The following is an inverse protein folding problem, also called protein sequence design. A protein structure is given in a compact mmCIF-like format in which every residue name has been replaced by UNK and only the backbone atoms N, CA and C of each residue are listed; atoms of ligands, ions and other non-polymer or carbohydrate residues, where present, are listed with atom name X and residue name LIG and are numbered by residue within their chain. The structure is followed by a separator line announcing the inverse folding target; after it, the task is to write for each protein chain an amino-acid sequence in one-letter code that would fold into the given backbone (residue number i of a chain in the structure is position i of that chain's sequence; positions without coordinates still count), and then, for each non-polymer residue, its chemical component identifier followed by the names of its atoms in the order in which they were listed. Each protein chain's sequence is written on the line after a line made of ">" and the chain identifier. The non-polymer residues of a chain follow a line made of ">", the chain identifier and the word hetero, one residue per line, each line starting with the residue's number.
data_IF_428517504990
#
_entry.id   IF_428517504990
#
_cell.length_a   1.000
_cell.length_b   1.000
_cell.length_c   1.000
_cell.angle_alpha   90.00
_cell.angle_beta   90.00
_cell.angle_gamma   90.00
#
_symmetry.space_group_name_H-M   'P 1'
#
loop_
_entity.id
_entity.type
_entity.pdbx_description
1 polymer ?
#
# COMPACT_ATOMS: atom_id res chain seq x y z
N UNK A 1 -24.92 3.67 -5.32
CA UNK A 1 -23.58 4.24 -6.01
C UNK A 1 -22.80 4.15 -5.49
N UNK A 2 -21.78 3.15 -4.47
CA UNK A 2 -20.90 3.48 -3.73
C UNK A 2 -19.86 3.49 -3.86
N UNK A 3 -19.16 3.40 -4.78
CA UNK A 3 -17.54 3.82 -5.71
C UNK A 3 -17.01 4.50 -5.77
N UNK A 4 -17.80 5.87 -5.44
CA UNK A 4 -17.36 7.51 -5.32
C UNK A 4 -16.63 7.90 -3.86
N UNK A 5 -16.90 7.27 -2.48
CA UNK A 5 -16.25 7.82 -1.49
C UNK A 5 -14.96 7.44 -0.65
N UNK A 6 -14.50 6.47 -1.82
CA UNK A 6 -12.78 6.99 -1.14
C UNK A 6 -12.20 7.34 -2.66
N UNK A 7 -12.44 7.59 -3.43
CA UNK A 7 -12.37 8.47 -4.44
C UNK A 7 -12.41 9.97 -3.88
N UNK A 8 -13.48 10.65 -3.62
CA UNK A 8 -13.72 11.06 -3.24
C UNK A 8 -12.50 12.09 -1.96
N UNK A 9 -12.55 11.10 -1.03
CA UNK A 9 -11.58 11.16 0.01
C UNK A 9 -10.52 11.14 -0.04
N UNK A 10 -9.69 10.42 -1.62
CA UNK A 10 -9.01 10.72 -2.35
C UNK A 10 -8.34 12.21 -2.73
N UNK A 11 -9.61 12.93 -3.44
CA UNK A 11 -9.46 14.06 -4.15
C UNK A 11 -9.26 14.93 -3.16
N UNK A 12 -9.57 14.59 -1.73
CA UNK A 12 -10.07 16.08 -1.24
C UNK A 12 -8.79 16.19 -0.72
N UNK A 13 -8.04 14.74 -0.15
CA UNK A 13 -6.53 14.50 0.92
C UNK A 13 -5.68 15.52 -0.23
N UNK A 14 -5.25 14.99 -1.80
CA UNK A 14 -4.58 14.71 -2.66
C UNK A 14 -4.62 16.61 -2.72
N UNK A 15 -5.52 17.41 -2.97
CA UNK A 15 -5.60 18.65 -3.07
C UNK A 15 -5.32 19.45 -2.24
N UNK A 16 -5.90 19.21 -1.18
CA UNK A 16 -5.52 19.88 0.65
C UNK A 16 -3.97 19.59 1.38
N UNK A 17 -3.10 18.59 0.15
CA UNK A 17 -1.92 17.47 0.65
C UNK A 17 -1.71 17.39 2.11
N UNK A 18 -2.76 16.82 2.78
CA UNK A 18 -2.83 16.19 4.13
C UNK A 18 -4.08 15.05 4.40
N UNK A 19 -3.05 14.08 5.21
CA UNK A 19 -4.42 13.16 5.68
C UNK A 19 -4.40 13.63 6.66
N UNK A 20 -5.50 13.60 7.74
CA UNK A 20 -6.23 13.67 8.96
C UNK A 20 -6.88 12.54 9.72
N UNK A 21 -6.94 12.39 10.79
CA UNK A 21 -7.65 11.43 11.78
C UNK A 21 -9.09 11.17 11.05
N UNK A 22 -9.53 11.84 10.89
CA UNK A 22 -10.61 11.77 10.25
C UNK A 22 -11.11 11.34 8.72
N UNK A 23 -10.24 11.82 8.30
CA UNK A 23 -9.58 11.06 7.01
C UNK A 23 -9.51 9.61 6.70
N UNK A 24 -8.68 8.86 7.63
CA UNK A 24 -8.66 7.61 8.49
C UNK A 24 -10.01 6.97 9.06
N UNK A 25 -11.20 7.71 9.63
CA UNK A 25 -11.78 7.17 10.04
C UNK A 25 -12.86 7.36 8.86
N UNK A 26 -13.25 8.06 8.07
CA UNK A 26 -14.15 7.69 7.05
C UNK A 26 -13.70 6.86 5.81
N UNK A 27 -12.23 6.62 5.43
CA UNK A 27 -11.71 5.50 5.33
C UNK A 27 -12.29 3.85 5.54
N UNK A 28 -11.63 4.06 6.77
CA UNK A 28 -12.40 2.85 7.99
C UNK A 28 -13.90 2.51 7.53
N UNK A 29 -14.30 3.57 7.64
CA UNK A 29 -16.07 3.37 7.74
C UNK A 29 -16.28 3.03 6.12
N UNK A 30 -15.75 3.60 5.02
CA UNK A 30 -16.03 3.18 3.43
C UNK A 30 -15.69 1.64 3.57
N UNK A 31 -14.74 0.79 4.20
CA UNK A 31 -14.37 0.01 3.93
C UNK A 31 -15.28 -1.24 4.85
N UNK A 32 -15.68 -0.99 5.36
CA UNK A 32 -17.24 -1.94 6.41
C UNK A 32 -18.12 -2.17 5.67
N UNK A 33 -18.42 -1.56 4.53
CA UNK A 33 -19.63 -1.08 4.02
C UNK A 33 -19.13 -2.44 2.42
N UNK A 34 -17.96 -2.76 2.63
CA UNK A 34 -17.70 -4.44 1.39
C UNK A 34 -16.57 -4.06 0.75
N UNK A 35 -15.82 -4.94 0.29
CA UNK A 35 -14.67 -5.59 0.06
C UNK A 35 -13.76 -4.40 -0.79
N UNK A 36 -12.73 -4.23 -0.47
CA UNK A 36 -11.60 -3.39 -1.12
C UNK A 36 -11.97 -3.52 -2.87
N UNK A 37 -12.09 -2.76 -3.97
CA UNK A 37 -12.31 -2.72 -5.41
C UNK A 37 -10.06 -2.41 -5.42
N UNK A 38 -9.81 -2.95 -7.09
CA UNK A 38 -8.86 -2.23 -7.47
C UNK A 38 -8.95 -0.98 -7.44
N UNK A 39 -9.68 0.08 -8.02
CA UNK A 39 -10.17 1.47 -8.27
C UNK A 39 -9.32 1.94 -6.94
N UNK A 40 -9.99 1.40 -5.75
CA UNK A 40 -10.27 1.98 -4.42
C UNK A 40 -8.39 2.02 -4.00
N UNK A 41 -8.33 0.48 -4.21
CA UNK A 41 -6.73 0.48 -3.63
C UNK A 41 -5.76 1.43 -4.31
N UNK A 42 -5.94 1.06 -5.57
CA UNK A 42 -5.62 2.51 -6.61
C UNK A 42 -5.25 3.66 -5.86
N UNK A 43 -6.39 4.62 -5.43
CA UNK A 43 -6.67 5.61 -5.00
C UNK A 43 -6.18 5.82 -3.84
N UNK A 44 -5.77 4.88 -2.90
CA UNK A 44 -4.93 4.55 -1.75
C UNK A 44 -3.79 4.67 -2.03
N UNK A 45 -3.13 3.91 -2.59
CA UNK A 45 -1.74 4.24 -3.14
C UNK A 45 -1.34 5.78 -3.78
N UNK A 46 -2.28 6.13 -4.59
CA UNK A 46 -2.28 7.66 -5.11
C UNK A 46 -2.08 8.43 -4.19
N UNK A 47 -2.89 8.33 -2.89
CA UNK A 47 -2.43 9.36 -1.74
C UNK A 47 -1.54 9.44 -1.37
N UNK A 48 -1.32 8.06 -0.76
CA UNK A 48 0.07 7.91 -0.28
C UNK A 48 1.55 8.46 -1.22
N UNK A 49 1.17 8.58 -2.33
CA UNK A 49 2.23 9.14 -3.38
C UNK A 49 2.20 10.56 -3.59
N UNK A 50 1.05 11.20 -3.58
CA UNK A 50 0.72 12.60 -3.43
C UNK A 50 0.63 13.01 -2.13
N UNK A 51 0.32 12.80 -1.40
CA UNK A 51 -0.27 14.03 -0.27
C UNK A 51 1.07 13.69 0.49
N UNK A 52 1.61 14.82 0.85
CA UNK A 52 2.95 15.56 1.58
C UNK A 52 3.05 15.28 3.35
N UNK A 53 1.65 15.35 3.82
CA UNK A 53 1.51 14.92 5.33
C UNK A 53 0.57 14.14 5.33
N UNK A 54 1.09 12.66 6.57
CA UNK A 54 0.04 11.99 7.37
C UNK A 54 -0.30 12.11 8.34
N UNK A 55 -1.18 11.71 9.09
CA UNK A 55 -1.30 11.48 10.70
C UNK A 55 -0.99 9.91 10.90
N UNK A 56 -0.05 9.62 12.04
CA UNK A 56 0.12 8.19 12.42
C UNK A 56 -1.12 7.35 11.76
N UNK A 57 -2.02 7.53 11.97
CA UNK A 57 -3.07 6.21 11.90
C UNK A 57 -2.99 5.78 10.12
N UNK A 58 -2.65 7.28 9.29
CA UNK A 58 -2.56 6.55 7.99
C UNK A 58 -1.28 5.55 7.96
N UNK A 59 -0.39 5.38 8.67
CA UNK A 59 0.58 4.22 8.20
C UNK A 59 -0.06 2.93 8.19
N UNK A 60 -0.25 2.12 9.78
CA UNK A 60 -0.73 1.13 9.82
C UNK A 60 -1.68 1.09 8.46
N UNK A 61 -2.76 1.90 8.23
CA UNK A 61 -4.15 1.73 8.24
C UNK A 61 -3.28 1.38 6.36
N UNK A 62 -2.58 2.07 5.76
CA UNK A 62 -2.06 1.88 4.09
C UNK A 62 -1.67 0.49 4.22
N UNK A 63 -0.74 0.47 4.93
CA UNK A 63 -0.22 -1.07 4.95
C UNK A 63 -1.17 -2.49 5.28
N UNK A 64 -2.15 -1.79 6.05
CA UNK A 64 -2.53 -3.06 6.58
C UNK A 64 -3.48 -3.02 5.60
N UNK A 65 -4.49 -2.29 5.16
CA UNK A 65 -5.10 -2.66 4.30
C UNK A 65 -4.85 -2.97 2.75
N UNK A 66 -4.13 -2.59 2.24
CA UNK A 66 -3.62 -2.93 0.55
C UNK A 66 -2.82 -4.35 0.90
N UNK A 67 -2.25 -4.89 1.89
CA UNK A 67 -2.20 -5.99 2.00
C UNK A 67 -3.15 -7.11 2.27
N UNK A 68 -4.08 -6.51 3.23
CA UNK A 68 -5.43 -7.68 3.05
C UNK A 68 -6.08 -7.81 1.56
N UNK A 69 -6.36 -6.81 0.72
CA UNK A 69 -6.65 -6.55 -0.82
C UNK A 69 -6.00 -7.69 -1.41
N UNK A 70 -4.49 -7.34 -1.30
CA UNK A 70 -3.24 -8.09 -2.07
C UNK A 70 -3.28 -9.74 -1.58
N UNK A 71 -3.14 -10.02 -0.17
CA UNK A 71 -2.44 -11.32 0.39
C UNK A 71 -3.97 -12.25 0.55
N UNK A 72 -4.60 -11.47 1.11
CA UNK A 72 -6.10 -11.96 1.82
C UNK A 72 -7.23 -12.16 0.61
N UNK A 73 -7.54 -11.52 -0.18
CA UNK A 73 -8.64 -11.01 -0.36
C UNK A 73 -8.66 -11.40 -1.99
N UNK A 74 -7.74 -11.51 -2.48
CA UNK A 74 -7.60 -11.70 -4.48
C UNK A 74 -7.47 -13.59 -4.04
N UNK A 75 -7.38 -14.29 -4.78
CA UNK A 75 -7.73 -15.21 -5.39
C UNK A 75 -6.68 -15.96 -6.39
N UNK A 76 -5.92 -17.04 -6.06
CA UNK A 76 -6.04 -18.04 -4.69
C UNK A 76 -5.10 -16.82 -3.60
N UNK A 77 -5.62 -17.46 -2.15
CA UNK A 77 -5.21 -16.69 -1.49
C UNK A 77 -3.93 -16.98 -0.80
N UNK A 78 -2.93 -15.75 -0.41
CA UNK A 78 -1.92 -16.00 0.06
C UNK A 78 -1.03 -15.70 -1.06
N UNK A 79 -0.84 -15.51 -2.52
CA UNK A 79 -0.62 -15.54 -3.34
C UNK A 79 -0.62 -13.97 -4.38
N UNK A 80 0.42 -13.20 -4.51
CA UNK A 80 0.51 -12.10 -5.18
C UNK A 80 1.54 -12.87 -6.27
N UNK A 81 0.52 -12.39 -7.62
CA UNK A 81 1.42 -13.04 -8.65
C UNK A 81 1.76 -11.75 -9.30
N UNK A 82 2.14 -12.10 -10.86
CA UNK A 82 2.70 -11.11 -11.94
C UNK A 82 2.14 -10.27 -11.97
N UNK A 83 0.77 -10.60 -11.98
CA UNK A 83 -0.66 -9.47 -13.02
C UNK A 83 -0.49 -8.38 -11.46
N UNK A 84 -0.73 -8.95 -10.38
CA UNK A 84 -1.15 -7.71 -9.17
C UNK A 84 0.56 -7.45 -8.82
N UNK A 85 1.80 -8.06 -9.34
CA UNK A 85 3.06 -7.13 -9.31
C UNK A 85 2.89 -6.06 -10.25
N UNK A 86 2.62 -6.61 -11.29
CA UNK A 86 2.54 -5.72 -11.91
C UNK A 86 1.94 -4.35 -12.41
N UNK A 87 0.87 -4.65 -11.58
CA UNK A 87 0.06 -3.61 -11.41
C UNK A 87 0.16 -2.91 -10.15
N UNK A 88 0.65 -3.17 -9.17
CA UNK A 88 1.42 -2.50 -7.97
C UNK A 88 2.56 -1.70 -8.52
N UNK A 89 3.54 -2.25 -8.93
CA UNK A 89 4.43 -1.96 -9.83
C UNK A 89 4.31 -0.32 -10.49
N UNK A 90 3.11 -0.38 -11.30
CA UNK A 90 3.12 0.66 -12.30
C UNK A 90 2.67 1.42 -11.46
N UNK A 91 1.56 1.42 -10.47
CA UNK A 91 1.23 2.41 -9.20
C UNK A 91 2.14 3.10 -8.97
N UNK A 92 2.98 2.51 -8.45
CA UNK A 92 4.28 2.87 -7.51
C UNK A 92 5.45 3.40 -7.80
N UNK A 93 5.23 3.34 -9.60
CA UNK A 93 5.84 4.47 -10.47
C UNK A 93 5.90 5.75 -10.76
N UNK A 94 4.33 5.90 -10.38
CA UNK A 94 3.77 6.87 -10.77
C UNK A 94 4.53 8.32 -10.04
N UNK A 95 4.43 9.55 -10.56
CA UNK A 95 4.97 10.94 -10.09
C UNK A 95 4.39 10.80 -8.23
N UNK A 96 5.55 10.95 -7.59
CA UNK A 96 5.77 11.14 -6.14
C UNK A 96 5.51 12.85 -5.58
N UNK A 97 4.92 13.18 -4.93
CA UNK A 97 5.09 14.32 -3.98
C UNK A 97 5.87 14.32 -2.80
N UNK A 98 5.29 13.45 -2.11
CA UNK A 98 5.30 13.29 -0.70
C UNK A 98 6.85 12.61 -0.50
N UNK A 99 7.17 11.85 0.70
CA UNK A 99 8.37 10.57 0.94
C UNK A 99 8.01 9.71 0.78
N UNK A 100 6.13 9.13 0.65
CA UNK A 100 5.20 8.27 0.31
C UNK A 100 6.22 6.89 1.22
N UNK A 101 6.20 7.81 2.68
CA UNK A 101 6.86 6.92 3.55
C UNK A 101 6.32 4.86 4.07
N UNK A 102 4.94 5.03 3.31
CA UNK A 102 4.40 3.32 4.06
C UNK A 102 4.71 2.52 2.91
N UNK A 103 5.85 3.12 1.78
CA UNK A 103 5.67 2.20 0.29
C UNK A 103 6.49 0.92 0.95
N UNK A 104 7.39 1.53 1.68
CA UNK A 104 9.06 -0.06 1.99
C UNK A 104 8.09 -0.62 2.86
N UNK A 105 7.72 -0.40 4.05
CA UNK A 105 6.96 -1.01 4.89
C UNK A 105 6.13 -2.09 3.95
N UNK A 106 5.01 -1.10 3.26
CA UNK A 106 3.62 -2.47 2.53
C UNK A 106 4.86 -3.54 1.67
N UNK A 107 5.53 -3.30 1.09
CA UNK A 107 6.23 -4.25 0.05
C UNK A 107 7.52 -5.18 0.91
N UNK A 108 7.46 -4.69 1.92
CA UNK A 108 8.13 -5.85 3.05
C UNK A 108 6.85 -6.82 4.15
N UNK A 109 5.94 -5.88 3.54
CA UNK A 109 4.99 -6.46 4.54
C UNK A 109 4.32 -7.65 3.35
N UNK A 110 4.21 -7.65 2.30
CA UNK A 110 3.51 -8.25 1.30
C UNK A 110 4.71 -9.24 1.15
N UNK A 111 5.78 -8.80 0.94
CA UNK A 111 6.76 -10.67 1.26
C UNK A 111 6.78 -11.23 2.64
N UNK A 112 6.59 -10.53 3.62
CA UNK A 112 6.48 -11.69 4.71
C UNK A 112 5.08 -12.14 4.86
N UNK A 113 4.38 -11.45 4.45
CA UNK A 113 2.77 -12.14 5.12
C UNK A 113 1.91 -12.95 3.47
N UNK A 114 2.81 -12.88 2.71
CA UNK A 114 2.21 -13.63 1.56
C UNK A 114 3.07 -15.42 1.34
N UNK A 115 2.03 -16.47 1.19
CA UNK A 115 2.60 -17.81 0.80
C UNK A 115 3.89 -17.36 -0.61
N UNK A 116 3.69 -16.50 -1.15
CA UNK A 116 3.94 -16.95 -3.12
C UNK A 116 3.65 -15.25 -2.94
N UNK A 117 5.01 -14.83 -3.61
CA UNK A 117 4.94 -13.26 -3.87
C UNK A 117 6.32 -12.87 -5.43
N UNK A 118 5.46 -12.77 -5.72
CA UNK A 118 6.73 -12.53 -7.34
C UNK A 118 8.04 -11.57 -7.24
N UNK A 119 8.59 -12.29 -7.94
CA UNK A 119 9.84 -11.80 -7.64
C UNK A 119 10.45 -9.91 -8.14
N UNK A 120 9.40 -9.64 -8.70
CA UNK A 120 9.26 -8.29 -8.94
C UNK A 120 9.38 -7.21 -7.60
N UNK A 121 8.16 -7.61 -6.66
CA UNK A 121 8.23 -7.19 -5.91
C UNK A 121 9.17 -7.27 -4.23
N UNK A 122 9.71 -8.75 -4.24
CA UNK A 122 11.18 -8.81 -3.77
C UNK A 122 12.11 -7.52 -4.24
N UNK A 123 12.32 -7.28 -5.58
CA UNK A 123 13.66 -6.43 -6.32
C UNK A 123 13.04 -4.85 -5.73
N UNK A 124 11.56 -4.97 -5.91
CA UNK A 124 11.00 -3.50 -5.36
C UNK A 124 11.73 -3.26 -4.00
N UNK A 125 10.96 -4.13 -3.43
CA UNK A 125 11.39 -3.86 -1.47
C UNK A 125 12.89 -3.92 -1.47
N UNK A 126 13.57 -4.15 -1.83
CA UNK A 126 15.43 -4.32 -1.98
C UNK A 126 15.93 -2.63 -2.30
N UNK A 127 15.03 -2.21 -3.28
CA UNK A 127 15.26 -0.96 -3.96
C UNK A 127 14.59 0.00 -3.08
N UNK A 128 13.36 0.15 -2.63
CA UNK A 128 12.88 1.07 -1.75
C UNK A 128 13.35 1.13 -0.61
N UNK A 129 13.91 -0.15 0.30
CA UNK A 129 14.44 0.07 1.25
C UNK A 129 15.56 0.79 1.31
N UNK A 130 16.67 0.45 0.37
CA UNK A 130 17.97 0.57 0.51
C UNK A 130 18.78 1.68 1.34
N UNK A 131 18.23 2.48 1.23
CA UNK A 131 18.51 3.75 2.33
C UNK A 131 18.00 4.04 3.48
N UNK A 132 17.17 3.05 3.89
CA UNK A 132 16.19 3.58 5.18
C UNK A 132 17.18 3.17 6.25
N UNK A 133 16.82 3.42 7.97
CA UNK A 133 17.79 3.12 8.92
C UNK A 133 17.05 2.24 9.68
N UNK A 134 16.13 1.61 9.39
CA UNK A 134 14.92 0.62 9.84
C UNK A 134 16.44 -0.84 9.45
N UNK A 135 15.73 -1.63 10.83
CA UNK A 135 17.12 -2.70 11.28
C UNK A 135 17.71 -3.56 9.79
N UNK A 136 18.28 -3.45 8.48
CA UNK A 136 18.27 -3.58 7.60
C UNK A 136 18.31 -4.78 7.39
N UNK A 137 18.87 -5.60 8.69
CA UNK A 137 18.87 -6.96 8.56
C UNK A 137 16.87 -7.67 8.68
N UNK A 138 16.35 -7.37 9.58
CA UNK A 138 14.85 -7.57 8.90
C UNK A 138 14.26 -7.63 8.18
N UNK A 139 14.74 -7.12 6.65
CA UNK A 139 13.73 -6.73 5.49
C UNK A 139 14.78 -7.69 4.59
N UNK A 140 16.06 -7.58 4.52
CA UNK A 140 17.04 -8.61 4.13
C UNK A 140 16.51 -10.04 4.52
N UNK A 141 16.61 -10.24 5.74
CA UNK A 141 16.24 -11.58 6.54
C UNK A 141 14.81 -12.20 5.68
N UNK A 142 13.65 -10.93 6.18
CA UNK A 142 12.48 -11.13 5.42
C UNK A 142 12.31 -11.99 3.92
N UNK A 143 13.67 -11.23 2.95
CA UNK A 143 13.49 -11.07 1.57
C UNK A 143 14.29 -12.22 1.28
N UNK A 144 15.24 -12.73 1.85
CA UNK A 144 15.70 -14.06 1.58
C UNK A 144 15.34 -14.86 2.33
N UNK A 145 14.38 -14.96 3.17
CA UNK A 145 13.51 -16.75 3.59
C UNK A 145 12.58 -16.39 2.71
N UNK A 146 12.18 -15.62 1.52
CA UNK A 146 11.20 -15.92 0.68
C UNK A 146 11.66 -16.50 -0.63
N UNK A 147 13.25 -16.20 -1.36
CA UNK A 147 13.83 -15.71 -2.39
C UNK A 147 14.30 -17.73 -2.78
#
# INVERSE_FOLDING_TARGET
>A
MNGNRIQNIAIRTIEKQSIGEDDVRELKIALEEGALSQAEAEALIRMERMVAETCPSWDAYFVDTITAHLVWERRPTGYVKDEDAAWLTTCLQLTRVGPARNVGPLLVNLVREAERVDQSIIALALEENRGRPEPREAVVDVVRRAA
#
